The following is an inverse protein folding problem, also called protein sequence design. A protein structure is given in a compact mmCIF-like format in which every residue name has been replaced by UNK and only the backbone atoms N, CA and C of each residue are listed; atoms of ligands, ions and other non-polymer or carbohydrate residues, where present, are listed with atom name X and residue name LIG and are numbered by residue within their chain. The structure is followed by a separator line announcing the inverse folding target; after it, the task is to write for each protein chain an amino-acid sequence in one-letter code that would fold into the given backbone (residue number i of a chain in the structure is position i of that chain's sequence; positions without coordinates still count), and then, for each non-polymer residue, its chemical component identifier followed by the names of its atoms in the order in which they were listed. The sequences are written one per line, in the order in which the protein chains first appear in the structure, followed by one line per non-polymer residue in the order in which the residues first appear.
data_IF_996992025547
#
_entry.id   IF_996992025547
#
_cell.length_a   1.000
_cell.length_b   1.000
_cell.length_c   1.000
_cell.angle_alpha   90.00
_cell.angle_beta   90.00
_cell.angle_gamma   90.00
#
_symmetry.space_group_name_H-M   'P 1'
#
loop_
_entity.id
_entity.type
_entity.pdbx_description
1 polymer ?
#
# COMPACT_ATOMS: atom_id res chain seq x y z
N UNK A 1 8.69 64.52 57.11
CA UNK A 1 9.30 63.77 56.14
C UNK A 1 8.78 62.63 56.53
N UNK A 2 7.66 61.97 55.11
CA UNK A 2 7.86 62.53 53.57
C UNK A 2 6.94 62.06 53.11
N UNK A 3 5.93 62.72 52.45
CA UNK A 3 5.57 63.42 50.69
C UNK A 3 4.94 62.21 50.44
N UNK A 4 4.04 62.55 49.55
CA UNK A 4 3.28 61.53 48.37
C UNK A 4 2.70 60.49 48.33
N UNK A 5 2.07 59.98 47.64
CA UNK A 5 0.86 60.70 46.36
C UNK A 5 -0.47 60.13 46.25
N UNK A 6 -1.50 60.67 46.04
CA UNK A 6 -2.33 60.62 45.42
C UNK A 6 -2.51 60.10 44.16
N UNK A 7 -3.41 59.37 43.73
CA UNK A 7 -4.04 59.28 42.07
C UNK A 7 -4.85 58.12 41.49
N UNK A 8 -6.21 58.23 41.50
CA UNK A 8 -7.04 58.36 40.31
C UNK A 8 -6.80 56.55 39.48
N UNK A 9 -7.72 55.83 39.73
CA UNK A 9 -7.91 54.59 38.48
C UNK A 9 -8.92 55.71 37.49
N UNK A 10 -8.24 55.48 36.54
CA UNK A 10 -9.21 55.70 35.40
C UNK A 10 -9.95 54.65 34.70
N UNK A 11 -11.08 54.53 34.34
CA UNK A 11 -11.81 53.19 33.32
C UNK A 11 -11.36 53.53 32.22
N UNK A 12 -10.85 52.79 31.63
CA UNK A 12 -10.43 52.12 29.96
C UNK A 12 -11.73 51.49 29.59
N UNK A 13 -12.32 51.79 29.05
CA UNK A 13 -13.26 50.76 28.64
C UNK A 13 -12.89 50.61 27.00
N UNK A 14 -12.06 49.63 26.74
CA UNK A 14 -12.12 49.27 25.46
C UNK A 14 -12.42 49.05 24.22
N UNK A 15 -13.16 49.42 22.87
CA UNK A 15 -14.00 48.16 22.24
C UNK A 15 -13.43 46.80 22.22
N UNK A 16 -14.27 45.96 22.33
CA UNK A 16 -14.10 44.86 21.75
C UNK A 16 -14.42 44.51 20.28
N UNK A 17 -12.99 44.73 19.42
CA UNK A 17 -13.25 44.43 18.49
C UNK A 17 -13.41 43.50 17.93
N UNK A 18 -14.59 43.24 17.76
CA UNK A 18 -15.52 41.75 16.83
C UNK A 18 -14.32 41.06 15.97
N UNK A 19 -13.57 40.79 15.80
CA UNK A 19 -13.12 39.88 15.00
C UNK A 19 -13.98 39.35 13.85
N UNK A 20 -13.29 39.93 12.60
CA UNK A 20 -13.59 39.55 11.54
C UNK A 20 -13.20 38.04 11.27
N UNK A 21 -13.97 37.54 10.51
CA UNK A 21 -14.07 35.77 10.41
C UNK A 21 -12.45 35.89 9.89
N UNK A 22 -11.81 35.08 10.12
CA UNK A 22 -10.25 35.37 9.96
C UNK A 22 -10.02 34.47 8.18
N UNK A 23 -10.19 35.11 7.55
CA UNK A 23 -9.71 34.51 5.79
C UNK A 23 -8.81 33.23 6.03
N UNK A 24 -7.55 33.29 7.11
CA UNK A 24 -7.01 32.22 7.11
C UNK A 24 -7.45 30.62 7.18
N UNK A 25 -8.48 30.10 7.31
CA UNK A 25 -8.96 29.06 7.97
C UNK A 25 -9.50 28.38 6.77
N UNK A 26 -9.98 28.87 5.84
CA UNK A 26 -10.52 28.16 4.01
C UNK A 26 -9.28 28.61 2.94
N UNK A 27 -7.91 28.97 3.51
CA UNK A 27 -6.75 28.85 2.47
C UNK A 27 -6.69 26.86 2.26
N UNK A 28 -6.90 26.33 0.99
CA UNK A 28 -6.33 25.46 0.95
C UNK A 28 -4.67 25.52 0.27
N UNK A 29 -4.02 24.28 1.47
CA UNK A 29 -2.81 24.43 1.20
C UNK A 29 -2.16 24.49 -0.14
N UNK A 30 -0.79 25.02 -0.29
CA UNK A 30 -0.45 25.19 -2.29
C UNK A 30 0.34 24.02 -2.68
N UNK A 31 0.39 23.20 -1.98
CA UNK A 31 0.91 21.70 -2.32
C UNK A 31 -0.83 20.89 -2.86
N UNK A 32 -1.70 21.12 -1.92
CA UNK A 32 -2.98 20.70 -2.43
C UNK A 32 -3.73 21.14 -3.49
N UNK A 33 -3.67 22.24 -3.91
CA UNK A 33 -3.34 23.63 -4.92
C UNK A 33 -2.85 22.76 -6.10
N UNK A 34 -1.79 22.82 -5.95
CA UNK A 34 -1.07 22.10 -7.04
C UNK A 34 -1.34 20.71 -7.62
N UNK A 35 -1.76 19.84 -6.53
CA UNK A 35 -2.90 18.85 -6.47
C UNK A 35 -3.71 18.62 -7.42
N UNK A 36 -4.54 19.30 -7.06
CA UNK A 36 -5.97 19.31 -7.56
C UNK A 36 -5.92 20.18 -8.90
N UNK A 37 -4.97 21.35 -9.29
CA UNK A 37 -5.02 21.19 -10.31
C UNK A 37 -4.42 20.34 -11.69
N UNK A 38 -3.45 19.82 -11.26
CA UNK A 38 -2.61 18.03 -11.75
C UNK A 38 -4.00 17.40 -12.18
N UNK A 39 -5.22 16.83 -11.02
CA UNK A 39 -5.58 15.86 -10.97
C UNK A 39 -6.93 15.95 -11.55
N UNK A 40 -7.59 17.06 -11.36
CA UNK A 40 -8.67 17.96 -11.20
C UNK A 40 -9.31 18.97 -12.57
N UNK A 41 -7.67 19.51 -12.86
CA UNK A 41 -7.86 20.39 -13.74
C UNK A 41 -8.44 21.91 -13.10
N UNK A 42 -8.37 21.97 -11.75
CA UNK A 42 -8.71 23.18 -11.30
C UNK A 42 -8.10 24.05 -10.94
N UNK A 43 -8.06 25.73 -11.56
CA UNK A 43 -7.31 26.32 -11.03
C UNK A 43 -7.45 26.98 -9.40
N UNK A 44 -6.42 27.38 -8.86
CA UNK A 44 -6.46 27.62 -7.20
C UNK A 44 -7.69 28.58 -7.03
N UNK A 45 -8.51 29.32 -7.71
CA UNK A 45 -9.85 29.83 -7.03
C UNK A 45 -10.78 28.98 -7.37
N UNK A 46 -11.08 28.16 -8.02
CA UNK A 46 -12.01 26.95 -8.19
C UNK A 46 -11.74 25.46 -7.73
N UNK A 47 -10.69 25.07 -7.13
CA UNK A 47 -9.96 24.66 -6.21
C UNK A 47 -10.83 24.31 -4.73
N UNK A 48 -10.09 26.12 -4.47
CA UNK A 48 -10.43 27.00 -3.01
C UNK A 48 -12.29 26.77 -2.84
N UNK A 49 -13.07 27.13 -3.93
CA UNK A 49 -14.25 27.60 -4.09
C UNK A 49 -14.93 25.86 -3.59
N UNK A 50 -14.38 24.90 -4.73
CA UNK A 50 -14.91 23.50 -4.66
C UNK A 50 -14.63 22.93 -3.32
N UNK A 51 -13.41 23.21 -2.22
CA UNK A 51 -13.45 22.19 -0.53
C UNK A 51 -14.47 23.40 0.05
N UNK A 52 -14.55 24.56 -0.46
CA UNK A 52 -15.76 25.28 0.53
C UNK A 52 -16.68 24.98 0.12
N UNK A 53 -17.44 24.54 -1.30
CA UNK A 53 -18.64 23.39 -1.56
C UNK A 53 -18.96 22.33 -0.92
N UNK A 54 -17.94 21.84 -0.76
CA UNK A 54 -17.56 20.48 -0.30
C UNK A 54 -18.09 20.64 1.11
N UNK A 55 -17.33 21.37 1.86
CA UNK A 55 -18.09 20.90 3.37
C UNK A 55 -19.47 21.66 3.66
N UNK A 56 -19.52 22.88 3.39
CA UNK A 56 -21.12 23.19 2.65
C UNK A 56 -22.40 21.96 2.74
N UNK A 57 -21.68 21.12 1.69
CA UNK A 57 -22.51 20.10 1.41
C UNK A 57 -22.55 19.23 2.46
N UNK A 58 -21.92 18.96 2.90
CA UNK A 58 -21.76 17.97 4.15
C UNK A 58 -22.89 18.68 5.48
N UNK A 59 -22.83 19.89 5.75
CA UNK A 59 -23.51 20.72 6.15
C UNK A 59 -25.31 20.12 5.81
N UNK A 60 -25.43 20.20 5.04
CA UNK A 60 -26.75 20.24 4.35
C UNK A 60 -27.15 18.75 4.35
N UNK A 61 -26.32 17.82 4.43
CA UNK A 61 -26.31 16.39 3.73
C UNK A 61 -27.10 16.24 5.62
N UNK A 62 -26.50 16.24 6.27
CA UNK A 62 -26.66 16.44 7.67
C UNK A 62 -27.76 16.63 8.22
N UNK A 63 -28.48 17.54 7.86
CA UNK A 63 -29.60 18.39 8.11
C UNK A 63 -30.36 17.56 7.46
N UNK A 64 -30.68 17.65 6.17
CA UNK A 64 -31.59 16.13 5.63
C UNK A 64 -31.87 15.29 5.83
N UNK A 65 -30.79 14.63 6.30
CA UNK A 65 -30.59 12.93 6.78
C UNK A 65 -31.40 12.97 8.00
N UNK A 66 -30.94 14.36 9.13
CA UNK A 66 -31.88 14.38 10.34
C UNK A 66 -33.75 14.65 10.32
N UNK A 67 -33.73 15.33 9.17
CA UNK A 67 -35.14 16.22 8.96
C UNK A 67 -35.96 14.95 8.05
N UNK A 68 -35.35 14.39 7.29
CA UNK A 68 -36.15 13.43 6.37
C UNK A 68 -36.19 11.70 7.45
N UNK A 69 -35.17 11.45 8.11
CA UNK A 69 -35.11 10.25 8.28
C UNK A 69 -35.15 9.28 7.94
N UNK A 70 -35.91 8.49 7.76
CA UNK A 70 -36.15 7.35 7.40
C UNK A 70 -36.34 6.96 5.61
N UNK A 71 -36.80 8.26 5.22
CA UNK A 71 -36.61 8.44 4.17
C UNK A 71 -35.93 8.71 2.87
N UNK A 72 -34.63 9.31 4.04
CA UNK A 72 -33.28 9.75 3.68
C UNK A 72 -32.84 8.14 2.74
N UNK A 73 -32.34 8.67 1.23
CA UNK A 73 -31.33 8.02 0.29
C UNK A 73 -30.27 7.84 0.37
N UNK A 74 -29.76 8.85 0.85
CA UNK A 74 -27.94 9.36 0.50
C UNK A 74 -27.64 10.51 -0.33
N UNK A 75 -26.44 11.33 -0.37
CA UNK A 75 -26.33 12.05 -0.90
C UNK A 75 -25.02 12.13 -1.78
N UNK A 76 -25.02 12.85 -2.63
CA UNK A 76 -23.65 13.01 -3.64
C UNK A 76 -23.35 14.08 -4.37
N UNK A 77 -22.63 14.78 -4.70
CA UNK A 77 -22.14 15.49 -5.46
C UNK A 77 -21.77 14.69 -6.90
N UNK A 78 -22.28 15.82 -7.93
CA UNK A 78 -22.60 15.10 -9.39
C UNK A 78 -21.43 15.14 -9.93
N UNK A 79 -21.23 14.96 -11.00
CA UNK A 79 -19.56 14.58 -11.86
C UNK A 79 -18.82 16.21 -12.46
N UNK A 80 -20.05 17.38 -12.28
CA UNK A 80 -19.87 18.65 -12.66
C UNK A 80 -19.21 19.13 -11.18
N UNK A 81 -19.39 18.49 -10.35
CA UNK A 81 -18.62 19.09 -8.42
C UNK A 81 -18.89 20.34 -8.53
N UNK A 82 -20.43 20.49 -8.12
CA UNK A 82 -21.02 21.07 -7.62
C UNK A 82 -22.69 21.40 -7.79
N UNK A 83 -22.84 20.01 -7.87
CA UNK A 83 -24.12 20.05 -7.63
C UNK A 83 -24.42 18.72 -6.43
N UNK A 84 -25.38 19.26 -5.63
CA UNK A 84 -26.17 18.52 -4.54
C UNK A 84 -26.35 17.71 -4.94
N UNK A 85 -26.70 16.41 -4.87
CA UNK A 85 -28.26 15.31 -5.25
C UNK A 85 -28.15 14.97 -3.97
N UNK A 86 -29.57 14.92 -3.25
CA UNK A 86 -30.06 14.15 -2.09
C UNK A 86 -30.97 13.20 -2.13
N UNK A 87 -30.86 11.70 -2.25
CA UNK A 87 -31.76 11.11 -2.32
C UNK A 87 -33.01 10.95 -1.40
N UNK A 88 -34.36 10.81 -1.84
CA UNK A 88 -35.06 10.37 -1.38
C UNK A 88 -36.13 9.57 -1.03
N UNK A 89 -36.61 9.04 -0.44
CA UNK A 89 -37.68 7.36 -0.90
C UNK A 89 -39.17 8.19 -1.19
N UNK A 90 -39.67 9.11 -0.27
CA UNK A 90 -40.61 10.06 -0.48
C UNK A 90 -40.71 10.95 -1.60
N UNK A 91 -41.40 11.35 -2.40
CA UNK A 91 -41.60 12.65 -3.66
C UNK A 91 -42.12 13.87 -2.95
N UNK A 92 -42.66 13.68 -1.69
CA UNK A 92 -43.16 14.41 -0.99
C UNK A 92 -42.33 15.57 -0.28
N UNK A 93 -40.93 15.15 0.07
CA UNK A 93 -39.81 15.62 0.87
C UNK A 93 -38.62 16.33 -0.56
N UNK A 94 -39.45 16.69 -1.61
CA UNK A 94 -38.64 16.67 -2.99
C UNK A 94 -38.71 18.59 -2.28
N UNK A 95 -39.29 19.18 -2.02
CA UNK A 95 -39.45 20.67 -2.17
C UNK A 95 -38.67 20.91 -0.61
N UNK A 96 -38.56 20.25 0.12
CA UNK A 96 -37.53 20.51 1.25
C UNK A 96 -35.99 20.57 0.51
N UNK A 97 -35.36 19.34 -0.15
CA UNK A 97 -34.31 19.32 -0.41
C UNK A 97 -33.80 20.20 -0.99
N UNK A 98 -35.13 20.50 -1.95
CA UNK A 98 -34.93 22.12 -2.81
C UNK A 98 -34.33 23.13 -1.68
N UNK A 99 -35.51 23.14 -0.81
CA UNK A 99 -35.17 24.61 0.00
C UNK A 99 -33.83 24.51 0.57
N UNK A 100 -33.31 23.71 1.08
CA UNK A 100 -31.75 23.15 1.22
C UNK A 100 -30.70 23.48 0.09
N UNK A 101 -31.04 23.56 -0.91
CA UNK A 101 -30.22 23.72 -1.67
C UNK A 101 -29.54 23.05 -2.38
N UNK A 102 -30.04 22.14 -2.41
CA UNK A 102 -29.70 20.26 -2.97
C UNK A 102 -30.52 20.25 -3.65
N UNK A 103 -30.68 18.99 -5.08
CA UNK A 103 -31.26 18.52 -5.77
C UNK A 103 -32.12 16.95 -5.58
N UNK A 104 -33.52 17.48 -5.49
CA UNK A 104 -34.13 15.77 -5.39
C UNK A 104 -33.61 14.74 -6.15
N UNK A 105 -33.44 13.73 -5.40
CA UNK A 105 -33.62 12.53 -6.42
C UNK A 105 -34.67 11.70 -5.70
N UNK A 106 -35.54 10.75 -6.70
CA UNK A 106 -36.41 10.16 -6.12
C UNK A 106 -35.60 8.75 -6.16
N UNK A 107 -35.63 7.94 -4.99
CA UNK A 107 -34.98 6.58 -5.11
C UNK A 107 -36.03 5.53 -4.15
N UNK A 108 -35.75 4.27 -4.71
CA UNK A 108 -36.31 3.37 -4.03
C UNK A 108 -36.23 2.88 -2.67
N UNK A 109 -34.71 3.11 -2.67
CA UNK A 109 -34.35 2.46 -1.28
C UNK A 109 -33.87 3.61 -0.57
N UNK A 110 -34.65 3.56 1.20
CA UNK A 110 -33.58 4.10 2.20
C UNK A 110 -31.75 3.73 2.57
N UNK A 111 -30.88 4.78 2.53
CA UNK A 111 -29.73 4.66 3.46
C UNK A 111 -29.77 3.33 4.17
N UNK A 112 -30.64 3.69 5.25
CA UNK A 112 -30.51 2.55 6.12
C UNK A 112 -30.53 1.44 5.85
N UNK A 113 -31.25 0.91 5.15
CA UNK A 113 -31.55 -0.72 4.44
C UNK A 113 -30.55 -1.09 3.79
N UNK A 114 -29.83 0.09 3.19
CA UNK A 114 -28.45 -0.39 2.14
C UNK A 114 -27.20 -0.91 3.28
N UNK A 115 -27.39 0.36 3.95
CA UNK A 115 -26.19 0.39 5.27
C UNK A 115 -25.91 -1.09 6.29
N UNK A 116 -27.76 -1.39 6.38
CA UNK A 116 -27.94 -2.46 6.96
C UNK A 116 -27.41 -4.03 6.82
N UNK A 117 -27.77 -3.86 4.66
CA UNK A 117 -27.65 -4.96 4.22
C UNK A 117 -25.62 -5.07 4.03
N UNK A 118 -25.19 -3.80 4.17
CA UNK A 118 -23.74 -3.87 4.33
C UNK A 118 -23.15 -3.99 5.67
N UNK A 119 -23.97 -3.59 6.56
CA UNK A 119 -23.45 -4.37 7.67
C UNK A 119 -23.43 -5.61 8.09
N UNK A 120 -24.78 -6.42 7.75
CA UNK A 120 -24.69 -7.90 7.97
C UNK A 120 -23.44 -8.22 7.10
N UNK A 121 -22.76 -7.85 5.75
CA UNK A 121 -22.02 -8.39 5.20
C UNK A 121 -20.80 -8.28 5.83
N UNK A 122 -20.75 -6.84 6.48
CA UNK A 122 -19.28 -6.77 7.10
C UNK A 122 -19.22 -7.82 8.43
N UNK A 123 -20.59 -7.94 9.07
CA UNK A 123 -20.44 -9.46 9.81
C UNK A 123 -19.98 -10.65 9.44
N UNK A 124 -20.80 -11.21 8.67
CA UNK A 124 -20.31 -12.20 7.85
C UNK A 124 -18.80 -12.52 7.21
N UNK A 125 -18.19 -11.43 6.84
CA UNK A 125 -16.51 -11.34 6.63
C UNK A 125 -15.92 -11.84 8.06
N UNK A 126 -16.10 -10.86 8.87
CA UNK A 126 -15.75 -11.02 10.48
C UNK A 126 -15.47 -12.15 11.18
N UNK A 127 -16.55 -12.87 11.28
CA UNK A 127 -16.92 -14.32 11.72
C UNK A 127 -16.85 -15.26 10.83
N UNK A 128 -16.68 -15.09 9.56
CA UNK A 128 -15.96 -16.50 8.50
C UNK A 128 -15.24 -15.60 7.24
N UNK A 129 -14.12 -14.94 7.99
CA UNK A 129 -13.11 -14.53 6.41
C UNK A 129 -13.12 -15.31 5.43
N UNK A 130 -13.36 -16.47 5.50
CA UNK A 130 -13.33 -17.81 4.39
C UNK A 130 -14.36 -17.03 3.30
N UNK A 131 -15.36 -16.46 3.74
CA UNK A 131 -16.56 -16.44 2.52
C UNK A 131 -16.12 -15.53 1.73
N UNK A 132 -15.69 -14.23 2.23
CA UNK A 132 -14.90 -13.19 1.14
C UNK A 132 -13.25 -13.42 0.46
N UNK A 133 -12.86 -15.22 0.60
CA UNK A 133 -11.49 -15.38 0.40
C UNK A 133 -11.19 -15.24 -0.95
N UNK A 134 -10.05 -14.54 -0.99
CA UNK A 134 -9.55 -14.01 -2.36
C UNK A 134 -8.43 -14.58 -3.10
N UNK A 135 -7.90 -16.08 -2.55
CA UNK A 135 -7.56 -17.22 -2.99
C UNK A 135 -8.29 -18.13 -3.62
N UNK A 136 -9.60 -18.31 -4.15
CA UNK A 136 -10.45 -19.00 -4.86
C UNK A 136 -11.05 -18.00 -5.92
N UNK A 137 -10.86 -19.36 -7.50
CA UNK A 137 -11.18 -18.63 -8.30
C UNK A 137 -12.76 -18.04 -8.31
N UNK A 138 -13.25 -18.98 -7.68
CA UNK A 138 -14.58 -18.65 -7.55
C UNK A 138 -15.77 -18.25 -6.22
N UNK A 139 -14.67 -17.37 -5.31
CA UNK A 139 -15.22 -16.83 -3.93
C UNK A 139 -14.82 -15.74 -4.20
N UNK A 140 -13.85 -14.55 -4.99
CA UNK A 140 -13.31 -13.89 -5.03
C UNK A 140 -14.34 -12.34 -5.47
N UNK A 141 -14.23 -11.90 -4.12
CA UNK A 141 -14.69 -10.50 -3.50
C UNK A 141 -14.18 -9.96 -3.47
N UNK A 142 -13.88 -8.58 -4.23
CA UNK A 142 -13.00 -7.71 -4.12
C UNK A 142 -13.53 -6.17 -3.73
N UNK A 143 -14.49 -6.16 -3.30
CA UNK A 143 -15.06 -4.69 -3.02
C UNK A 143 -16.85 -4.91 -2.48
N UNK A 144 -17.11 -4.61 -1.36
CA UNK A 144 -18.48 -4.20 -1.47
C UNK A 144 -18.51 -3.34 -0.33
N UNK A 145 -19.93 -2.23 -1.51
CA UNK A 145 -20.18 -0.79 -0.44
C UNK A 145 -21.53 -0.01 -1.37
N UNK A 146 -22.08 0.92 -0.28
CA UNK A 146 -23.31 1.39 -0.49
C UNK A 146 -23.24 2.79 -1.98
N UNK A 147 -23.45 2.21 -3.73
CA UNK A 147 -23.46 3.40 -4.25
C UNK A 147 -25.04 4.39 -3.98
N UNK A 148 -24.83 5.64 -3.19
CA UNK A 148 -26.06 6.22 -3.25
C UNK A 148 -26.45 6.66 -4.21
N UNK A 149 -25.55 6.71 -5.44
CA UNK A 149 -25.96 7.32 -6.51
C UNK A 149 -26.95 6.19 -7.62
N UNK A 150 -26.56 4.90 -7.54
CA UNK A 150 -26.98 3.98 -7.87
C UNK A 150 -28.38 3.44 -7.12
N UNK A 151 -28.50 4.26 -6.07
CA UNK A 151 -29.18 3.45 -4.91
C UNK A 151 -29.23 1.91 -4.57
N UNK A 152 -28.27 1.12 -4.46
CA UNK A 152 -27.68 -0.25 -4.46
C UNK A 152 -26.12 -0.14 -3.74
N UNK A 153 -26.83 -1.44 -2.80
CA UNK A 153 -25.33 -2.31 -2.80
C UNK A 153 -24.83 -3.22 -3.72
N UNK A 154 -23.65 -2.20 -3.86
CA UNK A 154 -22.46 -2.66 -5.29
C UNK A 154 -21.58 -3.69 -4.27
N UNK A 155 -21.46 -5.33 -4.57
CA UNK A 155 -20.23 -6.20 -5.06
C UNK A 155 -19.31 -6.37 -6.02
N UNK A 156 -18.18 -6.04 -5.79
CA UNK A 156 -17.26 -6.06 -7.19
C UNK A 156 -16.19 -7.37 -6.59
N UNK A 157 -16.31 -8.17 -8.07
CA UNK A 157 -16.29 -9.82 -7.83
C UNK A 157 -15.36 -9.90 -8.90
N UNK A 158 -14.43 -11.12 -8.66
CA UNK A 158 -13.60 -11.47 -10.30
C UNK A 158 -14.93 -12.42 -10.88
N UNK A 159 -14.40 -12.42 -12.37
CA UNK A 159 -15.34 -13.23 -13.16
C UNK A 159 -15.42 -13.80 -12.99
N UNK A 160 -15.25 -15.48 -12.69
CA UNK A 160 -15.39 -16.48 -11.73
C UNK A 160 -16.57 -16.24 -10.60
N UNK A 161 -16.64 -15.26 -9.97
CA UNK A 161 -17.18 -15.15 -8.75
C UNK A 161 -18.54 -14.38 -8.38
N UNK A 162 -19.32 -14.12 -9.69
CA UNK A 162 -20.30 -13.41 -9.99
C UNK A 162 -21.30 -14.44 -9.16
N UNK A 163 -21.90 -15.43 -9.17
CA UNK A 163 -22.79 -16.33 -8.77
C UNK A 163 -23.12 -16.05 -7.04
N UNK A 164 -21.32 -16.77 -6.53
CA UNK A 164 -21.16 -16.06 -5.31
C UNK A 164 -21.39 -14.80 -4.55
N UNK A 165 -21.24 -13.77 -5.44
CA UNK A 165 -21.42 -12.44 -5.02
C UNK A 165 -23.37 -12.56 -4.92
N UNK A 166 -24.14 -13.01 -5.81
CA UNK A 166 -25.18 -13.23 -5.42
C UNK A 166 -25.92 -13.57 -4.78
N UNK A 167 -25.07 -14.73 -4.26
CA UNK A 167 -25.21 -15.37 -3.14
C UNK A 167 -25.24 -14.81 -1.83
N UNK A 168 -23.90 -14.33 -1.57
CA UNK A 168 -24.01 -13.27 -0.45
C UNK A 168 -24.71 -12.15 -0.51
N UNK A 169 -25.20 -11.24 -1.54
CA UNK A 169 -26.44 -10.17 -1.36
C UNK A 169 -27.55 -10.62 -0.76
N UNK A 170 -28.07 -12.20 -1.58
CA UNK A 170 -29.55 -12.69 -1.25
C UNK A 170 -29.26 -12.68 0.27
N UNK A 171 -27.95 -13.65 0.45
CA UNK A 171 -27.78 -14.21 2.54
C UNK A 171 -27.91 -12.90 3.12
N UNK A 172 -27.70 -11.28 2.80
CA UNK A 172 -28.10 -10.55 3.61
C UNK A 172 -29.77 -9.80 3.24
N UNK A 173 -30.33 -10.62 2.15
CA UNK A 173 -32.10 -9.85 2.20
C UNK A 173 -31.97 -8.65 0.83
N UNK A 174 -31.12 -8.98 0.34
CA UNK A 174 -31.67 -8.26 -1.15
C UNK A 174 -32.05 -8.77 -2.18
N UNK A 175 -32.84 -7.91 -2.62
CA UNK A 175 -33.58 -8.46 -3.79
C UNK A 175 -32.45 -7.94 -5.08
N UNK A 176 -32.72 -8.87 -6.29
CA UNK A 176 -32.07 -8.31 -7.49
C UNK A 176 -32.50 -6.74 -8.17
N UNK A 177 -33.35 -5.91 -7.66
CA UNK A 177 -33.32 -4.57 -7.58
C UNK A 177 -32.10 -3.73 -7.03
N UNK A 178 -31.83 -4.13 -5.40
CA UNK A 178 -31.25 -3.78 -4.64
C UNK A 178 -29.96 -3.70 -4.58
N UNK A 179 -29.35 -4.68 -5.41
CA UNK A 179 -27.80 -5.03 -5.42
C UNK A 179 -27.41 -4.82 -7.12
N UNK A 180 -25.89 -4.42 -7.12
CA UNK A 180 -25.52 -4.60 -8.36
C UNK A 180 -24.14 -5.60 -8.33
N UNK A 181 -23.61 -6.77 -9.10
CA UNK A 181 -22.52 -7.27 -9.20
C UNK A 181 -21.46 -6.79 -10.41
N UNK A 182 -20.19 -6.11 -10.10
CA UNK A 182 -19.56 -5.84 -10.80
C UNK A 182 -18.53 -6.80 -10.85
N UNK A 183 -17.89 -6.58 -12.05
CA UNK A 183 -16.86 -7.96 -12.19
C UNK A 183 -15.47 -6.85 -12.35
N UNK A 184 -14.31 -7.00 -11.64
CA UNK A 184 -13.26 -6.94 -11.79
C UNK A 184 -12.17 -7.72 -12.05
N UNK A 185 -11.27 -7.38 -12.60
CA UNK A 185 -9.70 -7.87 -13.15
C UNK A 185 -8.97 -8.88 -12.47
N UNK A 186 -8.58 -7.82 -11.37
CA UNK A 186 -7.76 -8.55 -10.15
C UNK A 186 -8.16 -7.98 -8.89
N UNK A 187 -7.64 -8.98 -7.89
CA UNK A 187 -8.36 -8.23 -6.46
C UNK A 187 -7.41 -7.43 -5.96
N UNK A 188 -7.64 -6.36 -5.02
CA UNK A 188 -6.72 -5.49 -4.58
C UNK A 188 -5.91 -5.95 -3.23
N UNK A 189 -4.92 -5.38 -3.42
CA UNK A 189 -3.81 -5.81 -2.71
C UNK A 189 -3.31 -4.47 -2.22
N UNK A 190 -2.59 -4.38 -0.77
CA UNK A 190 -2.15 -3.28 -0.36
C UNK A 190 -0.91 -2.92 -0.78
N UNK A 191 -0.53 -1.57 -0.56
CA UNK A 191 0.45 -1.17 -1.83
C UNK A 191 1.60 -1.54 -0.51
N UNK A 192 2.85 -1.92 -1.40
CA UNK A 192 4.07 -2.71 -0.93
C UNK A 192 5.12 -1.76 -1.31
N UNK A 193 6.32 -1.71 -1.28
CA UNK A 193 7.39 -0.78 -1.82
C UNK A 193 8.34 -2.32 -1.46
N UNK A 194 9.03 -2.61 -2.55
CA UNK A 194 10.29 -3.38 -3.01
C UNK A 194 11.47 -2.43 -2.64
N UNK A 195 12.14 -3.20 -1.85
CA UNK A 195 13.62 -2.46 -1.33
C UNK A 195 14.70 -3.60 -1.13
N UNK A 196 15.70 -3.14 -1.53
CA UNK A 196 17.05 -4.22 -1.24
C UNK A 196 17.05 -4.36 0.12
N UNK A 197 17.47 -5.12 0.72
CA UNK A 197 18.02 -5.71 2.11
C UNK A 197 16.51 -5.62 2.61
N UNK A 198 15.26 -5.37 2.71
CA UNK A 198 14.30 -5.85 3.68
C UNK A 198 13.81 -7.01 4.11
N UNK A 199 13.53 -7.22 4.93
CA UNK A 199 12.89 -8.30 5.23
C UNK A 199 11.57 -9.43 4.12
N UNK A 200 11.43 -10.09 4.05
CA UNK A 200 10.18 -10.29 3.36
C UNK A 200 9.77 -12.19 3.95
N UNK A 201 8.60 -12.93 4.39
CA UNK A 201 8.39 -13.73 4.66
C UNK A 201 8.02 -14.64 3.93
N UNK A 202 8.33 -15.91 4.06
CA UNK A 202 8.37 -17.01 3.29
C UNK A 202 7.40 -17.91 3.68
N UNK A 203 5.55 -18.48 2.65
CA UNK A 203 4.42 -18.63 3.37
C UNK A 203 4.41 -18.34 5.21
N UNK A 204 4.69 -17.22 5.28
CA UNK A 204 4.79 -17.12 7.10
C UNK A 204 5.24 -17.18 7.85
N UNK A 205 6.14 -18.02 7.38
CA UNK A 205 7.25 -18.95 8.11
C UNK A 205 8.25 -18.88 8.48
N UNK A 206 8.95 -18.39 7.56
CA UNK A 206 10.70 -18.27 7.20
C UNK A 206 10.67 -17.05 7.12
N UNK A 207 11.79 -16.66 7.08
CA UNK A 207 12.50 -14.75 6.65
C UNK A 207 13.76 -15.02 6.08
N UNK A 208 13.85 -14.27 4.83
CA UNK A 208 14.47 -13.65 4.39
C UNK A 208 14.73 -12.38 3.82
N UNK A 209 15.91 -11.48 3.57
CA UNK A 209 16.33 -10.18 2.63
C UNK A 209 15.81 -10.60 1.42
N UNK A 210 15.49 -9.16 0.82
CA UNK A 210 15.27 -9.22 -0.57
C UNK A 210 16.70 -8.50 -1.04
N UNK A 211 16.90 -9.29 -2.11
CA UNK A 211 18.15 -8.56 -2.67
C UNK A 211 18.15 -7.85 -3.83
N UNK A 212 17.48 -7.53 -4.64
CA UNK A 212 17.33 -6.53 -5.68
C UNK A 212 15.88 -6.75 -6.08
N UNK A 213 15.18 -5.37 -6.51
CA UNK A 213 14.04 -5.06 -7.32
C UNK A 213 14.99 -5.25 -8.97
N UNK A 214 13.54 -5.70 -9.73
CA UNK A 214 14.06 -6.21 -10.95
C UNK A 214 12.94 -5.92 -11.67
N UNK A 215 13.25 -5.88 -13.16
CA UNK A 215 11.60 -5.89 -13.76
C UNK A 215 10.36 -6.89 -13.29
N UNK A 216 9.35 -6.66 -13.16
CA UNK A 216 8.34 -7.59 -12.30
C UNK A 216 8.69 -8.07 -11.11
N UNK A 217 9.51 -7.83 -10.47
CA UNK A 217 9.70 -8.14 -9.13
C UNK A 217 10.89 -8.15 -8.45
N UNK A 218 11.13 -9.62 -8.00
CA UNK A 218 12.67 -9.20 -7.61
C UNK A 218 13.48 -10.70 -6.67
N UNK A 219 15.07 -10.38 -6.46
CA UNK A 219 15.28 -11.73 -7.01
C UNK A 219 15.98 -11.86 -5.43
N UNK A 220 16.33 -12.96 -4.61
CA UNK A 220 16.59 -13.59 -3.55
C UNK A 220 17.38 -14.66 -3.29
N UNK A 221 17.56 -15.75 -2.37
CA UNK A 221 18.54 -16.64 -2.85
C UNK A 221 17.30 -17.51 -3.04
N UNK A 222 17.81 -18.81 -2.86
CA UNK A 222 17.20 -20.02 -3.50
C UNK A 222 16.50 -21.37 -2.70
N UNK A 223 17.53 -20.57 -1.61
CA UNK A 223 17.18 -21.74 -0.47
C UNK A 223 15.61 -21.13 0.23
N UNK A 224 15.44 -20.18 0.18
CA UNK A 224 14.51 -19.31 1.22
C UNK A 224 12.85 -19.87 0.65
N UNK A 225 13.01 -20.37 -0.66
CA UNK A 225 11.74 -21.14 -0.92
C UNK A 225 12.10 -21.57 -2.25
N UNK A 226 10.58 -22.00 -2.80
CA UNK A 226 10.62 -23.15 -4.04
C UNK A 226 9.51 -22.42 -4.57
N UNK A 227 9.61 -22.46 -6.15
CA UNK A 227 8.54 -22.34 -7.06
C UNK A 227 6.95 -22.52 -6.89
N UNK A 228 6.20 -21.17 -6.33
CA UNK A 228 4.53 -21.01 -5.38
C UNK A 228 4.42 -21.01 -4.36
N UNK A 229 6.06 -20.83 -3.40
CA UNK A 229 5.64 -20.19 -2.19
C UNK A 229 5.34 -18.68 -2.25
N UNK A 230 4.66 -18.58 -1.39
CA UNK A 230 4.14 -16.78 -1.13
C UNK A 230 5.34 -16.06 -0.60
N UNK A 231 5.35 -14.75 -0.78
CA UNK A 231 6.33 -13.97 -0.11
C UNK A 231 5.39 -12.60 0.18
N UNK A 232 5.56 -12.23 1.50
CA UNK A 232 4.62 -11.21 2.06
C UNK A 232 5.84 -10.06 2.73
N UNK A 233 5.03 -8.97 3.15
CA UNK A 233 5.92 -8.17 4.18
C UNK A 233 5.50 -8.71 5.70
N UNK A 234 6.43 -7.83 6.30
CA UNK A 234 6.47 -8.36 7.85
C UNK A 234 5.05 -8.21 8.26
N UNK A 235 4.28 -6.70 7.44
CA UNK A 235 3.10 -6.54 8.05
C UNK A 235 2.08 -7.44 7.60
N UNK A 236 2.44 -8.71 6.31
CA UNK A 236 1.28 -9.94 5.76
C UNK A 236 0.75 -8.79 4.76
N UNK A 237 0.94 -8.08 4.19
CA UNK A 237 0.73 -7.65 2.82
C UNK A 237 1.82 -8.74 1.75
N UNK A 238 0.91 -8.96 0.54
CA UNK A 238 1.36 -9.78 -0.46
C UNK A 238 2.40 -9.00 -1.39
N UNK A 239 3.80 -9.43 -1.18
CA UNK A 239 4.69 -9.06 -2.27
C UNK A 239 4.58 -10.07 -3.47
N UNK A 240 4.18 -11.06 -3.58
CA UNK A 240 4.25 -12.08 -5.25
C UNK A 240 4.06 -13.54 -4.36
N UNK A 241 4.90 -14.01 -5.40
CA UNK A 241 5.13 -15.54 -5.38
C UNK A 241 6.53 -15.62 -5.87
N UNK A 242 7.11 -16.70 -5.52
CA UNK A 242 8.29 -17.11 -6.19
C UNK A 242 8.31 -18.19 -7.47
N UNK A 243 8.11 -17.20 -8.31
CA UNK A 243 7.80 -17.78 -9.65
C UNK A 243 9.35 -18.71 -10.43
N UNK A 244 10.38 -18.71 -9.94
CA UNK A 244 11.44 -19.79 -10.03
C UNK A 244 12.11 -19.14 -8.72
N UNK A 245 12.93 -20.76 -8.59
CA UNK A 245 14.09 -21.22 -7.59
C UNK A 245 15.02 -22.19 -7.82
N UNK A 246 16.29 -21.96 -7.52
CA UNK A 246 17.10 -23.27 -7.83
C UNK A 246 18.24 -22.77 -6.51
N UNK A 247 18.12 -24.09 -5.65
CA UNK A 247 19.24 -24.82 -4.86
C UNK A 247 18.51 -25.61 -4.49
N UNK A 248 19.91 -27.06 -3.59
CA UNK A 248 21.19 -26.51 -3.71
C UNK A 248 21.67 -26.85 -5.18
N UNK A 249 22.91 -27.01 -6.18
CA UNK A 249 23.02 -27.73 -7.31
C UNK A 249 24.29 -26.30 -8.38
N UNK A 250 23.42 -25.76 -9.27
CA UNK A 250 24.73 -25.25 -9.64
C UNK A 250 24.45 -24.04 -9.19
N UNK A 251 23.30 -23.27 -8.49
CA UNK A 251 23.50 -22.16 -8.16
C UNK A 251 22.23 -22.02 -6.57
N UNK A 252 22.54 -20.57 -5.47
CA UNK A 252 21.72 -20.42 -4.93
C UNK A 252 20.65 -19.09 -5.27
N UNK A 253 19.62 -19.31 -6.16
CA UNK A 253 19.06 -18.04 -6.78
C UNK A 253 17.39 -18.05 -6.90
N UNK A 254 17.05 -17.27 -6.58
CA UNK A 254 15.53 -16.74 -6.70
C UNK A 254 15.06 -16.23 -7.55
N UNK A 255 13.90 -15.77 -8.15
CA UNK A 255 13.05 -14.46 -8.71
C UNK A 255 11.39 -14.81 -7.81
N UNK A 256 11.29 -14.09 -7.50
CA UNK A 256 9.80 -13.98 -7.04
C UNK A 256 9.12 -12.45 -7.84
N UNK A 257 8.15 -12.94 -8.41
CA UNK A 257 7.31 -12.18 -9.29
C UNK A 257 5.90 -11.36 -8.45
N UNK A 258 6.10 -9.97 -8.61
CA UNK A 258 5.28 -9.13 -7.59
C UNK A 258 3.86 -9.41 -7.91
N UNK A 259 2.87 -8.74 -6.94
CA UNK A 259 1.64 -8.83 -7.43
C UNK A 259 1.06 -7.40 -7.73
N UNK A 260 0.21 -7.06 -8.93
CA UNK A 260 0.06 -5.48 -9.55
C UNK A 260 0.08 -4.28 -8.27
N UNK A 261 0.40 -3.10 -8.58
CA UNK A 261 0.42 -2.25 -7.45
C UNK A 261 1.88 -2.16 -6.76
N UNK A 262 2.51 -3.17 -6.68
CA UNK A 262 3.98 -2.97 -6.12
C UNK A 262 5.16 -1.98 -6.89
N UNK A 263 5.51 -1.21 -6.12
CA UNK A 263 6.83 -0.26 -6.32
C UNK A 263 8.10 -0.94 -6.20
N UNK A 264 8.39 -1.17 -7.17
CA UNK A 264 9.86 -1.51 -7.02
C UNK A 264 10.54 -0.87 -7.16
N UNK A 265 11.82 -0.35 -5.93
CA UNK A 265 12.42 0.90 -5.88
C UNK A 265 13.74 -0.02 -5.93
N UNK A 266 14.74 1.15 -7.26
CA UNK A 266 15.64 0.87 -7.68
C UNK A 266 16.66 1.23 -5.81
N UNK A 267 16.57 0.85 -4.72
CA UNK A 267 17.39 1.46 -3.97
C UNK A 267 17.46 -0.03 -2.93
N UNK A 268 18.48 0.19 -2.35
CA UNK A 268 18.57 -0.81 -0.66
C UNK A 268 18.30 0.03 0.44
N UNK A 269 17.87 -1.03 1.52
CA UNK A 269 17.75 0.03 2.92
C UNK A 269 19.05 0.12 3.05
N UNK A 270 19.40 0.88 3.79
CA UNK A 270 21.03 1.45 4.65
C UNK A 270 20.52 1.12 6.11
N UNK A 271 19.60 1.10 6.59
CA UNK A 271 19.10 0.32 7.60
C UNK A 271 20.06 1.69 8.95
N UNK A 272 19.10 2.94 8.54
CA UNK A 272 19.64 4.17 8.84
C UNK A 272 20.41 5.07 8.17
N UNK A 273 21.43 4.23 7.38
CA UNK A 273 22.06 5.47 6.76
C UNK A 273 21.55 5.79 5.47
N UNK A 274 20.48 6.22 5.36
CA UNK A 274 19.13 6.16 4.15
C UNK A 274 19.39 5.46 2.60
N UNK A 275 19.00 5.43 1.92
CA UNK A 275 18.61 4.48 1.15
C UNK A 275 19.64 4.66 -0.17
N UNK A 276 20.41 3.14 -0.60
CA UNK A 276 21.07 3.27 -1.44
C UNK A 276 21.01 3.17 -2.45
N UNK A 277 21.71 3.80 -3.65
CA UNK A 277 20.98 3.73 -5.05
C UNK A 277 21.45 2.61 -5.73
N UNK A 278 20.84 1.58 -6.31
CA UNK A 278 21.40 0.99 -7.78
C UNK A 278 21.46 1.22 -9.07
N UNK A 279 22.46 1.29 -9.52
CA UNK A 279 22.97 2.29 -11.22
C UNK A 279 23.12 1.27 -12.14
N UNK A 280 23.94 -0.42 -12.08
CA UNK A 280 24.06 -1.15 -12.88
C UNK A 280 24.88 -2.29 -12.06
N UNK A 281 25.43 -3.15 -12.25
CA UNK A 281 26.21 -4.76 -12.14
C UNK A 281 26.91 -5.07 -12.65
N UNK A 282 28.14 -4.01 -12.75
CA UNK A 282 29.36 -4.48 -12.85
C UNK A 282 30.22 -5.28 -12.01
N UNK A 283 30.39 -6.57 -12.10
CA UNK A 283 30.99 -7.64 -11.11
C UNK A 283 32.43 -6.88 -10.74
N UNK A 284 33.03 -7.11 -9.01
CA UNK A 284 33.74 -6.47 -8.58
C UNK A 284 34.93 -7.72 -8.94
N UNK A 285 36.40 -7.13 -8.75
CA UNK A 285 37.29 -8.08 -8.49
C UNK A 285 37.59 -8.76 -7.13
N UNK A 286 38.55 -9.92 -6.92
CA UNK A 286 38.86 -10.04 -5.85
C UNK A 286 39.60 -8.93 -5.41
N UNK A 287 39.49 -8.79 -3.95
CA UNK A 287 40.08 -7.56 -2.94
C UNK A 287 39.16 -6.24 -3.23
N UNK A 288 38.20 -6.20 -4.01
CA UNK A 288 37.45 -5.44 -3.95
C UNK A 288 36.62 -4.70 -2.64
N UNK A 289 36.12 -3.72 -2.36
CA UNK A 289 35.51 -3.55 -1.21
C UNK A 289 34.08 -3.54 -1.84
N UNK A 290 33.51 -4.18 -0.68
CA UNK A 290 31.76 -4.71 -0.86
C UNK A 290 31.14 -4.59 0.56
N UNK A 291 29.77 -4.43 0.11
CA UNK A 291 28.97 -4.33 1.57
C UNK A 291 27.81 -4.90 1.15
N UNK A 292 27.09 -5.72 2.16
CA UNK A 292 26.04 -6.75 2.11
C UNK A 292 25.06 -5.65 3.08
N UNK A 293 23.36 -5.75 2.40
CA UNK A 293 22.54 -5.40 3.44
C UNK A 293 21.20 -6.54 3.49
N UNK A 294 21.30 -6.81 4.89
CA UNK A 294 19.97 -7.56 5.31
C UNK A 294 19.30 -7.37 6.50
N UNK A 295 18.03 -7.91 6.80
CA UNK A 295 17.72 -7.88 7.67
C UNK A 295 17.76 -8.46 9.51
N UNK A 296 18.39 -8.91 9.44
CA UNK A 296 19.16 -9.15 10.60
C UNK A 296 20.54 -8.45 11.26
N UNK A 297 20.93 -8.51 10.45
CA UNK A 297 22.35 -7.43 10.97
C UNK A 297 22.82 -5.93 10.16
N UNK A 298 21.96 -5.89 9.11
CA UNK A 298 21.53 -4.65 8.51
C UNK A 298 22.74 -4.57 7.86
N UNK A 299 23.70 -3.51 7.35
CA UNK A 299 24.30 -3.37 6.22
C UNK A 299 25.88 -3.26 7.07
N UNK A 300 26.88 -4.47 6.60
CA UNK A 300 28.43 -4.55 6.95
C UNK A 300 29.25 -4.40 5.74
N UNK A 301 30.49 -4.24 5.68
CA UNK A 301 31.10 -4.36 4.81
C UNK A 301 32.25 -5.15 5.04
N UNK A 302 33.21 -5.37 3.95
CA UNK A 302 34.52 -6.03 3.55
C UNK A 302 35.28 -6.26 2.49
N UNK A 303 35.42 -7.24 1.83
CA UNK A 303 36.32 -7.52 0.56
C UNK A 303 36.03 -8.77 0.26
N UNK A 304 35.55 -8.59 -1.37
CA UNK A 304 35.60 -9.85 -2.32
C UNK A 304 37.05 -10.68 -1.91
N UNK A 305 36.71 -11.97 -1.68
CA UNK A 305 38.40 -12.86 -1.68
C UNK A 305 38.66 -13.89 -2.66
N UNK A 306 37.40 -14.72 -2.66
CA UNK A 306 37.62 -15.35 -4.23
C UNK A 306 36.26 -15.05 -4.98
N UNK A 307 36.45 -15.57 -6.24
CA UNK A 307 35.57 -15.83 -7.58
C UNK A 307 35.34 -17.40 -7.90
N UNK A 308 33.94 -17.70 -8.00
CA UNK A 308 33.79 -19.06 -8.43
C UNK A 308 33.66 -20.12 -7.60
N UNK A 309 33.58 -19.81 -6.28
CA UNK A 309 33.97 -21.12 -4.85
C UNK A 309 32.75 -21.95 -5.58
N UNK A 310 32.52 -22.96 -5.05
CA UNK A 310 32.01 -24.35 -4.83
C UNK A 310 31.84 -24.31 -3.24
N UNK A 311 30.57 -24.20 -2.95
CA UNK A 311 30.72 -24.50 -1.25
C UNK A 311 29.35 -25.91 -1.25
N UNK A 312 30.00 -26.48 0.01
CA UNK A 312 29.30 -27.97 0.57
C UNK A 312 28.50 -27.75 2.01
N UNK A 313 26.91 -27.10 1.35
CA UNK A 313 25.84 -27.08 2.49
C UNK A 313 25.58 -28.44 3.16
N UNK A 314 24.67 -28.60 3.82
CA UNK A 314 24.06 -30.00 4.32
C UNK A 314 23.00 -30.13 3.65
N UNK A 315 22.63 -29.42 2.73
CA UNK A 315 21.61 -29.84 1.47
C UNK A 315 22.00 -30.55 0.73
N UNK A 316 23.00 -29.68 0.09
CA UNK A 316 24.31 -29.92 -1.31
C UNK A 316 24.79 -29.70 -1.22
N UNK A 317 25.96 -29.58 -2.39
CA UNK A 317 27.05 -28.91 -2.91
C UNK A 317 26.35 -27.38 -3.56
N UNK A 318 26.55 -26.34 -3.92
CA UNK A 318 26.58 -25.17 -4.17
C UNK A 318 27.90 -24.66 -5.33
N UNK A 319 27.48 -24.13 -6.49
CA UNK A 319 28.92 -23.87 -7.55
C UNK A 319 28.62 -22.37 -7.85
N UNK A 320 29.96 -21.78 -8.09
CA UNK A 320 29.59 -20.52 -8.98
C UNK A 320 29.81 -19.29 -7.64
N UNK A 321 29.54 -19.46 -6.24
CA UNK A 321 29.69 -18.63 -5.53
C UNK A 321 30.90 -17.30 -5.58
N UNK A 322 30.59 -16.07 -4.78
CA UNK A 322 31.34 -15.54 -4.71
C UNK A 322 32.00 -15.54 -3.00
N UNK A 323 32.69 -15.58 -2.68
CA UNK A 323 33.28 -15.91 -1.38
C UNK A 323 33.99 -14.00 -0.59
N UNK A 324 33.58 -13.84 0.59
CA UNK A 324 33.46 -12.62 0.95
C UNK A 324 33.98 -12.65 1.97
N UNK A 325 34.67 -11.58 3.40
CA UNK A 325 35.07 -11.83 4.66
C UNK A 325 33.99 -10.99 5.28
N UNK A 326 32.77 -10.35 4.39
CA UNK A 326 31.94 -9.35 5.40
C UNK A 326 31.02 -11.23 6.30
N UNK A 327 30.43 -10.20 7.50
CA UNK A 327 29.32 -11.36 8.12
C UNK A 327 28.55 -11.21 7.70
N UNK A 328 27.68 -12.56 8.51
CA UNK A 328 26.12 -12.55 8.01
C UNK A 328 25.54 -13.30 9.03
N UNK A 329 24.26 -13.66 8.72
CA UNK A 329 23.16 -14.30 10.22
C UNK A 329 22.19 -14.53 9.78
N UNK A 330 21.71 -15.44 10.31
CA UNK A 330 20.16 -16.09 9.66
C UNK A 330 19.37 -15.29 9.40
N UNK A 331 18.51 -15.06 8.43
CA UNK A 331 18.09 -13.90 7.90
C UNK A 331 18.64 -13.11 7.10
N UNK A 332 19.63 -12.95 6.39
CA UNK A 332 20.25 -11.97 5.51
C UNK A 332 20.06 -12.88 4.86
N UNK A 333 19.98 -13.91 4.33
CA UNK A 333 19.66 -14.71 3.14
C UNK A 333 18.99 -14.02 1.89
N UNK A 334 19.37 -13.69 0.62
CA UNK A 334 18.84 -13.04 0.08
C UNK A 334 18.87 -11.84 -0.01
N UNK A 335 19.30 -11.10 0.88
CA UNK A 335 19.75 -9.94 0.95
C UNK A 335 21.07 -9.21 0.06
N UNK A 336 20.73 -7.65 -0.50
CA UNK A 336 22.27 -7.38 -1.11
C UNK A 336 23.70 -7.52 -1.09
N UNK A 337 24.21 -7.78 -1.80
CA UNK A 337 25.79 -7.63 -2.40
C UNK A 337 26.04 -6.24 -2.82
N UNK A 338 26.41 -5.41 -2.39
CA UNK A 338 26.66 -4.23 -3.62
C UNK A 338 28.01 -3.82 -3.05
N UNK A 339 28.69 -3.03 -4.51
CA UNK A 339 29.93 -2.01 -4.19
C UNK A 339 29.72 -0.56 -4.90
N UNK A 340 29.44 0.54 -4.67
CA UNK A 340 28.66 1.25 -4.65
C UNK A 340 27.54 1.59 -5.41
N UNK A 341 27.52 1.71 -6.25
CA UNK A 341 25.87 2.03 -6.62
C UNK A 341 25.97 0.54 -7.44
N UNK A 342 27.03 -0.36 -7.91
CA UNK A 342 26.79 -1.53 -8.26
C UNK A 342 26.09 -2.72 -7.85
N UNK A 343 25.20 -3.75 -7.86
CA UNK A 343 25.18 -4.89 -7.63
C UNK A 343 25.35 -5.73 -7.55
N UNK A 344 26.15 -6.62 -6.75
CA UNK A 344 26.80 -7.73 -6.81
C UNK A 344 26.34 -9.02 -6.84
N UNK A 345 25.77 -9.47 -6.12
CA UNK A 345 24.58 -9.99 -5.99
C UNK A 345 23.85 -10.35 -4.37
N UNK A 346 23.08 -11.86 -4.23
CA UNK A 346 22.20 -12.05 -3.30
C UNK A 346 22.95 -13.05 -2.01
N UNK A 347 23.13 -12.80 -0.81
CA UNK A 347 23.54 -13.38 0.22
C UNK A 347 23.29 -14.91 0.14
N UNK A 348 23.69 -15.84 0.12
CA UNK A 348 23.54 -17.53 0.16
C UNK A 348 23.99 -18.14 1.36
N UNK A 349 25.02 -18.12 1.73
CA UNK A 349 25.41 -18.43 3.39
C UNK A 349 26.81 -18.39 3.80
N UNK A 350 27.21 -18.82 4.95
CA UNK A 350 28.67 -18.31 5.29
C UNK A 350 29.18 -19.40 6.80
N UNK A 351 29.75 -18.96 7.11
CA UNK A 351 30.17 -19.56 8.37
C UNK A 351 31.00 -18.27 9.35
N UNK A 352 31.22 -18.40 11.21
CA UNK A 352 30.96 -17.56 11.31
C UNK A 352 29.39 -16.43 12.25
N UNK A 353 30.20 -15.14 12.72
CA UNK A 353 28.78 -14.57 12.49
C UNK A 353 29.20 -12.77 12.73
N UNK A 354 28.57 -11.62 13.13
CA UNK A 354 28.78 -10.71 13.22
C UNK A 354 29.71 -10.16 14.32
N UNK A 355 29.96 -11.25 15.04
CA UNK A 355 31.02 -10.63 16.40
C UNK A 355 32.25 -11.36 16.57
N UNK A 356 32.47 -12.30 15.62
CA UNK A 356 33.47 -12.77 15.61
C UNK A 356 33.99 -12.85 14.07
N UNK A 357 33.20 -12.43 13.00
CA UNK A 357 33.58 -12.16 11.77
C UNK A 357 33.30 -13.66 11.62
N UNK A 358 33.23 -13.88 10.05
CA UNK A 358 33.16 -15.17 9.25
C UNK A 358 33.82 -14.69 7.43
N UNK A 359 33.18 -16.25 7.03
CA UNK A 359 33.28 -16.47 5.62
C UNK A 359 31.74 -16.10 4.95
N UNK A 360 31.22 -15.32 4.25
CA UNK A 360 30.12 -15.06 3.54
C UNK A 360 30.09 -15.48 2.05
N UNK A 361 29.31 -16.54 1.64
CA UNK A 361 29.04 -16.30 0.17
C UNK A 361 28.12 -15.76 -0.24
N UNK A 362 28.29 -15.03 -1.81
CA UNK A 362 26.86 -14.67 -2.43
C UNK A 362 26.68 -15.18 -3.60
N UNK A 363 25.39 -15.10 -4.27
CA UNK A 363 25.23 -15.92 -5.55
C UNK A 363 25.06 -14.82 -6.84
N UNK A 364 26.28 -14.48 -7.66
CA UNK A 364 26.42 -13.01 -8.46
C UNK A 364 25.07 -12.92 -9.06
N UNK A 365 24.47 -12.04 -8.75
CA UNK A 365 23.43 -11.25 -9.75
C UNK A 365 23.36 -11.13 -11.02
N UNK A 366 24.57 -11.11 -11.64
CA UNK A 366 24.25 -11.34 -13.27
C UNK A 366 23.99 -12.41 -13.97
N UNK A 367 24.55 -13.57 -13.05
CA UNK A 367 23.52 -14.86 -12.75
C UNK A 367 22.34 -15.20 -13.16
N UNK A 368 21.70 -14.55 -11.86
CA UNK A 368 20.40 -14.65 -11.80
C UNK A 368 19.64 -13.85 -12.98
N UNK A 369 19.78 -12.27 -13.19
CA UNK A 369 19.72 -11.89 -14.30
C UNK A 369 19.30 -12.17 -15.59
N UNK A 370 20.43 -13.22 -16.03
CA UNK A 370 20.53 -13.86 -17.35
C UNK A 370 19.85 -15.30 -17.32
N UNK A 371 19.50 -15.89 -16.24
CA UNK A 371 18.97 -17.07 -16.14
C UNK A 371 17.59 -16.60 -16.30
N UNK A 372 16.92 -15.54 -15.77
CA UNK A 372 15.79 -15.54 -15.18
C UNK A 372 15.26 -14.15 -16.83
N UNK A 373 16.03 -14.12 -17.46
CA UNK A 373 15.89 -12.36 -18.25
C UNK A 373 15.27 -11.44 -18.03
N UNK A 374 15.94 -10.97 -16.73
CA UNK A 374 15.58 -9.68 -16.30
C UNK A 374 16.66 -8.51 -15.86
N UNK A 375 15.57 -7.49 -15.73
CA UNK A 375 16.79 -6.17 -16.00
C UNK A 375 16.78 -5.42 -14.55
N UNK A 376 17.70 -5.04 -13.44
CA UNK A 376 17.72 -4.22 -12.41
C UNK A 376 17.09 -3.13 -12.61
N UNK A 377 15.74 -2.23 -11.46
CA UNK A 377 15.33 -1.31 -11.32
C UNK A 377 16.75 -0.88 -10.82
N UNK A 378 16.16 0.60 -11.26
CA UNK A 378 17.65 1.28 -10.97
C UNK A 378 16.71 2.94 -10.83
N UNK A 379 17.27 3.84 -9.70
CA UNK A 379 17.44 4.55 -8.68
C UNK A 379 17.56 6.42 -10.15
#
# INVERSE_FOLDING_TARGET
MELLGFLAFLAAVLPVAYGAPTQAANSVHPEILAAMKRDLGLDAEQATARVARDVSAADVIEQLRSSTGNSFGGAWIAEDGTTLNVGVTDEALAAEVTAAGATPAIVANSISKLEEAKLALDNIDIEQPSTLATDSADTGIASYYVDVAANKLVIEALAGSTAHAEELAAQVGLVASEFEVRTVETMPTTFATVLGGDAYYINRAARCSIGFSVTTGFVSAGHCGTAGSSATTSSGASLGTFSASVFPGSADMSYIRTVSGTTLSGYIDGYGSGNLPVSGSTASATGASICRSGSTTGVHCGTVRALGATVNYSEGRVTGLTQTNVCAEPGDSGGSFYTGAQAQGVTSGGSGDCSSGGTTYFQPVNEILSTYGLTLVKA
#
